data_IF_221705123890
#
_entry.id   IF_221705123890
#
_cell.length_a   1.000
_cell.length_b   1.000
_cell.length_c   1.000
_cell.angle_alpha   90.00
_cell.angle_beta   90.00
_cell.angle_gamma   90.00
#
_symmetry.space_group_name_H-M   'P 1'
#
loop_
_entity.id
_entity.type
_entity.pdbx_description
1 polymer ?
#
# COMPACT_ATOMS: atom_id res chain seq x y z
N UNK A 1 18.27 -6.99 -9.05
CA UNK A 1 18.19 -5.29 -9.23
C UNK A 1 17.95 -5.23 -10.67
N UNK A 2 16.89 -4.37 -11.21
CA UNK A 2 16.90 -3.77 -12.46
C UNK A 2 17.52 -2.96 -12.99
N UNK A 3 18.49 -3.44 -13.83
CA UNK A 3 19.68 -3.06 -14.43
C UNK A 3 19.34 -1.54 -15.18
N UNK A 4 17.87 -1.23 -15.28
CA UNK A 4 17.30 -0.14 -16.24
C UNK A 4 16.13 0.61 -15.90
N UNK A 5 16.22 2.16 -16.16
CA UNK A 5 14.76 2.41 -15.82
C UNK A 5 13.55 1.82 -16.39
N UNK A 6 13.47 0.66 -17.48
CA UNK A 6 12.23 0.66 -17.58
C UNK A 6 12.14 -0.89 -17.15
N UNK A 7 13.42 -1.88 -16.28
CA UNK A 7 13.03 -2.60 -15.38
C UNK A 7 12.21 -1.98 -14.06
N UNK A 8 12.78 -0.68 -13.32
CA UNK A 8 12.57 -0.29 -12.64
C UNK A 8 10.93 0.09 -12.46
N UNK A 9 10.35 0.69 -13.88
CA UNK A 9 8.88 1.49 -14.10
C UNK A 9 7.90 0.02 -14.25
N UNK A 10 8.60 -0.78 -14.59
CA UNK A 10 8.02 -2.53 -14.88
C UNK A 10 7.66 -2.49 -13.51
N UNK A 11 8.85 -3.03 -12.73
CA UNK A 11 8.51 -3.68 -11.35
C UNK A 11 7.59 -2.61 -10.78
N UNK A 12 7.37 -1.48 -10.21
CA UNK A 12 6.72 -0.50 -9.62
C UNK A 12 5.18 -0.75 -10.10
N UNK A 13 4.96 -0.54 -11.22
CA UNK A 13 3.69 -1.15 -12.03
C UNK A 13 2.62 -2.22 -11.70
N UNK A 14 3.84 -3.16 -11.80
CA UNK A 14 3.53 -4.76 -10.88
C UNK A 14 3.08 -4.62 -9.72
N UNK A 15 4.00 -4.31 -8.76
CA UNK A 15 3.91 -4.13 -7.64
C UNK A 15 2.85 -2.63 -7.21
N UNK A 16 2.46 -2.00 -7.53
CA UNK A 16 1.42 -1.28 -7.65
C UNK A 16 -0.13 -1.81 -7.94
N UNK A 17 -0.57 -2.47 -8.53
CA UNK A 17 -1.34 -3.54 -9.45
C UNK A 17 -1.43 -4.39 -8.50
N UNK A 18 -0.68 -4.90 -7.72
CA UNK A 18 -1.06 -5.83 -6.94
C UNK A 18 -1.50 -5.38 -5.71
N UNK A 19 -1.14 -4.58 -5.55
CA UNK A 19 -1.12 -3.36 -4.00
C UNK A 19 -2.34 -3.27 -3.99
N UNK A 20 -3.10 -2.87 -4.81
CA UNK A 20 -4.63 -2.28 -5.54
C UNK A 20 -5.21 -3.63 -5.40
N UNK A 21 -4.91 -4.59 -6.12
CA UNK A 21 -5.32 -5.80 -5.82
C UNK A 21 -5.97 -6.14 -4.60
N UNK A 22 -5.08 -6.36 -3.64
CA UNK A 22 -5.28 -6.70 -2.30
C UNK A 22 -5.99 -5.63 -1.54
N UNK A 23 -5.72 -4.70 -1.66
CA UNK A 23 -6.58 -3.17 -1.27
C UNK A 23 -7.46 -3.34 -1.57
N UNK A 24 -8.36 -3.99 -2.82
CA UNK A 24 -9.74 -3.98 -3.45
C UNK A 24 -10.58 -4.89 -2.65
N UNK A 25 -9.74 -6.30 -2.26
CA UNK A 25 -10.38 -7.51 -2.37
C UNK A 25 -10.68 -7.09 -0.79
N UNK A 26 -9.94 -7.04 0.02
CA UNK A 26 -10.07 -6.47 1.64
C UNK A 26 -11.23 -5.49 1.83
N UNK A 27 -11.13 -4.29 0.91
CA UNK A 27 -12.38 -3.54 1.04
C UNK A 27 -13.39 -3.97 0.86
N UNK A 28 -13.28 -5.08 0.22
CA UNK A 28 -15.09 -5.54 -0.35
C UNK A 28 -15.42 -6.32 0.47
N UNK A 29 -14.29 -7.32 1.08
CA UNK A 29 -14.61 -8.43 2.16
C UNK A 29 -15.31 -7.38 3.57
N UNK A 30 -15.24 -6.22 3.98
CA UNK A 30 -15.50 -5.40 5.00
C UNK A 30 -16.91 -4.46 4.25
N UNK A 31 -17.20 -4.69 3.13
CA UNK A 31 -18.85 -4.21 2.55
C UNK A 31 -18.23 -2.99 2.07
N UNK A 32 -16.94 -2.31 1.20
CA UNK A 32 -17.03 -0.93 0.83
C UNK A 32 -17.74 -1.21 -0.33
N UNK A 33 -17.96 -0.43 -1.27
CA UNK A 33 -18.85 -0.33 -2.62
C UNK A 33 -17.81 0.40 -3.45
N UNK A 34 -16.84 1.03 -3.19
CA UNK A 34 -15.86 1.32 -3.62
C UNK A 34 -15.21 0.36 -5.01
N UNK A 35 -14.72 1.27 -6.46
CA UNK A 35 -14.40 0.53 -7.15
C UNK A 35 -12.68 0.30 -7.46
N UNK A 36 -12.23 -0.53 -8.37
CA UNK A 36 -11.23 -0.97 -8.22
C UNK A 36 -9.95 0.54 -8.38
N UNK A 37 -10.47 1.39 -9.05
CA UNK A 37 -10.18 3.14 -8.96
C UNK A 37 -9.96 3.81 -7.72
N UNK A 38 -10.67 3.52 -6.87
CA UNK A 38 -10.30 3.57 -5.42
C UNK A 38 -8.85 3.43 -4.59
N UNK A 39 -8.77 1.67 -5.03
CA UNK A 39 -8.10 0.98 -4.63
C UNK A 39 -6.63 1.08 -5.20
N UNK A 40 -6.33 1.67 -6.82
CA UNK A 40 -5.61 2.19 -7.26
C UNK A 40 -5.02 3.35 -6.95
N UNK A 41 -5.89 3.91 -6.51
CA UNK A 41 -5.30 5.35 -5.81
C UNK A 41 -4.76 5.26 -4.34
N UNK A 42 -6.08 4.17 -3.73
CA UNK A 42 -5.15 4.26 -2.05
C UNK A 42 -3.89 3.81 -1.86
N UNK A 43 -3.44 2.69 -3.07
CA UNK A 43 -2.14 2.18 -3.83
C UNK A 43 -0.96 3.16 -3.60
N UNK A 44 -1.58 3.86 -4.87
CA UNK A 44 -0.63 4.75 -5.35
C UNK A 44 0.05 5.86 -4.04
N UNK A 45 -1.21 6.25 -3.33
CA UNK A 45 -1.11 7.37 -2.57
C UNK A 45 -0.30 6.68 -1.45
N UNK A 46 -0.29 5.41 -0.60
CA UNK A 46 0.39 4.80 -0.17
C UNK A 46 1.80 4.78 -0.59
N UNK A 47 2.03 4.23 -1.64
CA UNK A 47 3.66 4.44 -2.34
C UNK A 47 4.64 5.68 -2.13
N UNK A 48 3.28 6.87 -2.54
CA UNK A 48 4.03 8.16 -2.40
C UNK A 48 4.18 8.35 -0.95
N UNK A 49 3.65 8.13 0.05
CA UNK A 49 3.31 8.63 1.42
C UNK A 49 4.80 7.53 1.75
N UNK A 50 4.94 6.55 1.22
CA UNK A 50 6.44 5.76 2.03
C UNK A 50 7.23 6.05 1.39
N UNK A 51 7.34 6.69 -0.11
CA UNK A 51 8.90 7.26 -0.59
C UNK A 51 9.00 8.83 0.29
N UNK A 52 8.16 9.75 0.70
CA UNK A 52 8.13 11.04 1.53
C UNK A 52 8.67 10.74 2.20
N UNK A 53 8.22 9.72 3.34
CA UNK A 53 8.71 8.69 4.87
C UNK A 53 10.07 8.77 4.73
N UNK A 54 10.61 7.86 3.65
CA UNK A 54 11.42 7.95 3.39
C UNK A 54 12.68 8.58 2.93
N UNK A 55 12.44 9.59 2.48
CA UNK A 55 13.33 10.96 1.63
C UNK A 55 13.12 11.23 3.04
N UNK A 56 12.76 11.63 4.20
CA UNK A 56 12.44 12.25 5.00
C UNK A 56 13.20 11.83 6.77
N UNK A 57 13.09 10.79 6.90
CA UNK A 57 12.88 10.11 7.95
C UNK A 57 13.99 8.63 7.38
N UNK A 58 14.49 8.55 6.53
CA UNK A 58 15.64 7.65 6.05
C UNK A 58 14.85 5.92 6.26
N UNK A 59 15.85 5.62 6.24
CA UNK A 59 15.33 3.58 6.40
C UNK A 59 15.19 3.80 8.52
N UNK A 60 13.96 3.33 8.30
CA UNK A 60 13.55 2.14 10.02
C UNK A 60 12.39 2.36 10.03
N UNK A 61 12.24 1.56 11.16
CA UNK A 61 10.86 1.34 11.72
C UNK A 61 10.27 2.78 12.00
N UNK A 62 10.69 4.08 12.47
CA UNK A 62 10.16 4.78 12.59
C UNK A 62 9.69 5.54 11.13
N UNK A 63 10.16 5.14 10.18
CA UNK A 63 9.58 6.05 8.91
C UNK A 63 8.52 4.95 8.50
N UNK A 64 8.20 3.65 8.78
CA UNK A 64 7.59 3.13 8.32
C UNK A 64 6.22 3.11 9.08
N UNK A 65 6.08 2.88 10.96
CA UNK A 65 5.23 3.45 11.26
C UNK A 65 4.31 5.05 10.66
N UNK A 66 5.37 5.90 10.87
CA UNK A 66 4.61 7.22 10.63
C UNK A 66 4.21 7.14 8.88
N UNK A 67 4.46 6.67 7.92
CA UNK A 67 4.12 6.65 6.51
C UNK A 67 2.14 5.36 6.65
N UNK A 68 2.43 4.25 7.76
CA UNK A 68 1.47 3.63 7.95
C UNK A 68 0.32 4.37 8.20
N UNK A 69 0.53 5.29 9.26
CA UNK A 69 -0.38 5.91 10.11
C UNK A 69 -0.93 7.51 9.24
N UNK A 70 -0.41 7.56 8.30
CA UNK A 70 -0.52 8.61 7.37
C UNK A 70 -1.32 7.85 6.58
N UNK A 71 -0.90 6.85 5.94
CA UNK A 71 -1.95 6.19 4.84
C UNK A 71 -2.83 5.52 5.00
N UNK A 72 -3.25 5.03 7.00
CA UNK A 72 -4.38 4.91 7.45
C UNK A 72 -5.28 6.22 6.85
N UNK A 73 -5.01 7.20 7.75
CA UNK A 73 -5.73 8.84 7.63
C UNK A 73 -6.27 8.44 5.81
N UNK A 74 -5.35 8.24 4.97
CA UNK A 74 -5.61 8.42 3.75
C UNK A 74 -6.71 7.37 3.61
N UNK A 75 -6.81 6.02 3.82
CA UNK A 75 -7.73 5.04 3.45
C UNK A 75 -8.72 5.44 3.85
N UNK A 76 -9.00 5.88 5.26
CA UNK A 76 -9.97 6.27 5.67
C UNK A 76 -11.30 7.59 4.93
N UNK A 77 -9.76 8.49 4.76
CA UNK A 77 -10.85 9.43 3.76
C UNK A 77 -11.44 8.92 2.35
N UNK A 78 -10.35 8.26 1.63
CA UNK A 78 -10.57 7.83 0.00
C UNK A 78 -11.66 6.90 0.50
N UNK A 79 -12.11 6.31 1.25
CA UNK A 79 -13.43 5.05 1.13
C UNK A 79 -14.18 5.57 2.40
N UNK A 80 -14.27 6.56 2.57
CA UNK A 80 -15.37 7.51 3.91
C UNK A 80 -15.68 6.79 5.10
N UNK A 81 -14.78 6.18 5.45
CA UNK A 81 -14.95 4.87 6.74
C UNK A 81 -14.83 5.44 7.84
N UNK A 82 -15.45 5.25 8.89
CA UNK A 82 -14.79 5.54 10.35
C UNK A 82 -13.56 4.82 10.59
N UNK A 83 -12.56 5.71 11.35
CA UNK A 83 -11.37 5.36 11.60
C UNK A 83 -10.90 4.27 12.37
N UNK A 84 -12.08 3.09 13.02
CA UNK A 84 -11.84 1.89 13.68
C UNK A 84 -12.23 0.93 12.37
N UNK A 85 -12.91 1.49 11.14
CA UNK A 85 -13.18 0.16 9.97
C UNK A 85 -12.00 0.31 9.59
N UNK A 86 -11.18 1.69 9.07
CA UNK A 86 -9.88 2.20 8.31
C UNK A 86 -9.03 1.30 9.15
N UNK A 87 -8.79 1.39 10.32
CA UNK A 87 -7.48 0.67 10.97
C UNK A 87 -7.86 -1.01 10.70
N UNK A 88 -8.63 -2.23 11.01
CA UNK A 88 -8.74 -3.11 11.08
C UNK A 88 -8.62 -3.28 9.06
N UNK A 89 -9.00 -2.36 8.01
CA UNK A 89 -8.89 -2.77 6.84
C UNK A 89 -7.34 -2.44 6.59
N UNK A 90 -6.25 -1.67 7.40
CA UNK A 90 -5.07 -1.36 6.79
C UNK A 90 -4.28 -2.32 7.10
N UNK A 91 -4.56 -2.54 8.78
CA UNK A 91 -3.57 -4.26 9.22
C UNK A 91 -3.75 -5.43 8.51
N UNK A 92 -5.24 -5.62 7.59
CA UNK A 92 -5.46 -6.92 6.98
C UNK A 92 -4.49 -6.99 5.56
N UNK A 93 -5.10 -5.51 5.47
CA UNK A 93 -3.75 -5.26 4.11
C UNK A 93 -2.34 -5.28 4.18
N UNK A 94 -2.14 -4.87 5.26
CA UNK A 94 -0.75 -5.02 5.61
C UNK A 94 -0.61 -7.01 5.82
N UNK A 95 -1.37 -7.72 6.55
CA UNK A 95 -0.68 -8.89 7.19
C UNK A 95 -0.64 -9.67 5.49
N UNK A 96 -1.91 -9.20 4.46
CA UNK A 96 -1.78 -9.92 3.19
C UNK A 96 -0.52 -9.40 2.20
N UNK A 97 -0.05 -8.71 2.03
CA UNK A 97 0.63 -7.60 1.54
C UNK A 97 1.88 -7.90 1.84
N UNK A 98 2.35 -8.61 3.54
CA UNK A 98 3.21 -9.01 3.80
C UNK A 98 3.31 -10.44 3.61
N UNK A 99 2.33 -11.42 3.57
CA UNK A 99 2.47 -12.62 2.85
C UNK A 99 2.64 -13.22 1.35
N UNK A 100 1.71 -11.85 0.88
CA UNK A 100 2.61 -11.96 -0.73
C UNK A 100 3.32 -11.81 -1.15
N UNK A 101 4.09 -10.52 -0.16
CA UNK A 101 5.64 -10.40 -0.19
C UNK A 101 6.36 -11.28 -0.21
N UNK A 102 6.12 -12.25 1.09
CA UNK A 102 7.31 -13.44 1.07
C UNK A 102 7.25 -14.40 -0.10
N UNK A 103 5.62 -14.77 -0.65
CA UNK A 103 5.27 -15.99 -1.48
C UNK A 103 5.96 -15.07 -3.44
N UNK A 104 6.20 -13.60 -3.31
CA UNK A 104 6.47 -13.25 -4.11
C UNK A 104 7.61 -11.99 -4.16
N UNK A 105 8.86 -12.79 -3.48
CA UNK A 105 9.91 -11.65 -2.89
C UNK A 105 11.01 -11.18 -3.90
N UNK A 106 10.11 -10.61 -5.27
CA UNK A 106 10.70 -10.24 -6.11
C UNK A 106 10.21 -8.95 -6.61
N UNK A 107 8.63 -8.03 -5.86
CA UNK A 107 8.49 -6.86 -6.69
C UNK A 107 7.90 -6.02 -5.37
N UNK A 108 8.21 -5.95 -3.89
CA UNK A 108 8.26 -5.66 -2.53
C UNK A 108 9.59 -5.00 -2.84
N UNK A 109 9.19 -3.58 -2.84
CA UNK A 109 11.03 -3.13 -2.79
C UNK A 109 11.13 -2.92 -1.67
N UNK A 110 12.80 -2.35 -1.39
CA UNK A 110 13.48 -2.48 -0.14
C UNK A 110 12.30 -1.67 0.82
N UNK A 111 12.12 -2.63 1.68
CA UNK A 111 11.79 -2.06 3.52
C UNK A 111 13.10 -1.59 3.75
#
# INVERSE_FOLDING_TARGET
>A
MPGSLLGTVVFFVIGWIISAIIIYVVTKLFGETEGIGTALLAALVGAIIYALAYLFLGHGLLAALIAGFVWLLALGGLYNVGWLKALVVAVIVWIVAAIVGFVLPTIVGPL
#
